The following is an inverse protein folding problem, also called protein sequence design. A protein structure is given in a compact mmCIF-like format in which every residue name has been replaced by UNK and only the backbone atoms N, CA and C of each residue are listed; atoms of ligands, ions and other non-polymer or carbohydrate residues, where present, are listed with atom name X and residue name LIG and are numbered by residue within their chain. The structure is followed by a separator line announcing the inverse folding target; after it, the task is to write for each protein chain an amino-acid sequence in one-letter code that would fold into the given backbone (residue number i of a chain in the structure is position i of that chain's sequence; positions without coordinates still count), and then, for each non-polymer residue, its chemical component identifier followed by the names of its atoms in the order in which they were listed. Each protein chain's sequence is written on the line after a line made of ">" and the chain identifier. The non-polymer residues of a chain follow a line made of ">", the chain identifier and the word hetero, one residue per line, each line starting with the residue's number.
data_IF_566452915184
#
_entry.id   IF_566452915184
#
_cell.length_a   1.000
_cell.length_b   1.000
_cell.length_c   1.000
_cell.angle_alpha   90.00
_cell.angle_beta   90.00
_cell.angle_gamma   90.00
#
_symmetry.space_group_name_H-M   'P 1'
#
loop_
_entity.id
_entity.type
_entity.pdbx_description
1 polymer ?
#
# COMPACT_ATOMS: atom_id res chain seq x y z
N UNK A 1 0.68 56.39 27.67
CA UNK A 1 1.30 55.48 26.63
C UNK A 1 0.58 54.35 27.25
N UNK A 2 -1.22 54.13 26.50
CA UNK A 2 -2.01 53.97 28.10
C UNK A 2 -1.95 51.94 27.36
N UNK A 3 -2.20 51.47 28.45
CA UNK A 3 -2.47 49.83 28.55
C UNK A 3 -3.96 49.82 29.00
N UNK A 4 -4.81 49.30 28.35
CA UNK A 4 -6.01 48.46 28.70
C UNK A 4 -6.67 48.03 28.21
N UNK A 5 -6.99 46.78 28.52
CA UNK A 5 -8.16 45.75 28.32
C UNK A 5 -8.26 44.98 26.72
N UNK A 6 -7.50 43.62 27.57
CA UNK A 6 -7.91 42.74 26.41
C UNK A 6 -8.71 42.11 27.09
N UNK A 7 -10.13 41.54 27.16
CA UNK A 7 -11.60 41.12 27.78
C UNK A 7 -11.81 39.78 27.18
N UNK A 8 -11.09 38.90 27.34
CA UNK A 8 -11.33 37.48 27.22
C UNK A 8 -12.94 36.97 27.48
N UNK A 9 -13.80 36.80 27.21
CA UNK A 9 -14.80 35.98 27.16
C UNK A 9 -14.52 34.37 27.65
N UNK A 10 -14.48 33.78 29.10
CA UNK A 10 -14.33 32.24 29.20
C UNK A 10 -15.65 32.08 28.63
N UNK A 11 -15.54 31.03 27.48
CA UNK A 11 -16.83 30.47 27.38
C UNK A 11 -17.00 29.09 27.70
N UNK A 12 -17.80 28.47 28.48
CA UNK A 12 -17.76 27.18 29.23
C UNK A 12 -17.29 26.34 28.13
N UNK A 13 -16.99 25.54 28.07
CA UNK A 13 -16.89 24.34 27.60
C UNK A 13 -17.73 22.89 27.89
N UNK A 14 -18.22 22.60 26.80
CA UNK A 14 -19.24 21.26 26.97
C UNK A 14 -18.21 19.98 26.70
N UNK A 15 -18.28 19.08 27.81
CA UNK A 15 -17.14 18.09 28.08
C UNK A 15 -18.69 16.68 27.39
N UNK A 16 -17.35 16.33 26.54
CA UNK A 16 -18.32 15.06 26.45
C UNK A 16 -18.23 13.47 27.38
N UNK A 17 -19.10 13.15 27.94
CA UNK A 17 -18.73 11.69 28.95
C UNK A 17 -19.14 10.83 27.72
N UNK A 18 -17.76 9.94 27.72
CA UNK A 18 -17.55 8.56 27.20
C UNK A 18 -18.44 7.68 28.41
N UNK A 19 -19.62 7.19 28.30
CA UNK A 19 -20.11 6.27 29.22
C UNK A 19 -19.76 4.75 28.55
N UNK A 20 -18.77 4.31 29.31
CA UNK A 20 -17.74 2.99 29.19
C UNK A 20 -18.60 2.00 30.79
N UNK A 21 -19.99 1.17 30.26
CA UNK A 21 -20.19 0.08 30.55
C UNK A 21 -19.30 -0.85 30.51
N UNK A 22 -18.45 -1.70 31.47
CA UNK A 22 -18.58 -2.92 31.22
C UNK A 22 -17.53 -3.41 32.54
N UNK A 23 -18.88 -3.90 33.38
CA UNK A 23 -18.33 -4.87 34.61
C UNK A 23 -17.84 -5.90 34.61
N UNK A 24 -16.66 -5.91 34.99
CA UNK A 24 -15.91 -7.24 34.99
C UNK A 24 -15.61 -7.96 36.58
N UNK A 25 -16.37 -8.29 37.32
CA UNK A 25 -16.09 -8.83 38.24
C UNK A 25 -15.32 -10.09 38.68
N UNK A 26 -14.04 -9.88 38.97
CA UNK A 26 -13.03 -11.12 38.93
C UNK A 26 -11.90 -10.87 40.03
N UNK A 27 -11.66 -11.67 40.87
CA UNK A 27 -10.72 -12.28 41.65
C UNK A 27 -9.12 -11.31 41.77
N UNK A 28 -9.41 -11.24 43.35
CA UNK A 28 -7.85 -10.94 43.95
C UNK A 28 -7.06 -11.76 44.36
N UNK A 29 -5.50 -11.54 43.34
CA UNK A 29 -4.91 -12.15 43.86
C UNK A 29 -3.15 -11.19 44.39
N UNK A 30 -3.68 -10.46 45.34
CA UNK A 30 -2.68 -9.99 45.58
C UNK A 30 -1.96 -10.72 47.25
N UNK A 31 -1.02 -11.38 47.00
CA UNK A 31 -0.46 -11.55 48.39
C UNK A 31 1.27 -12.24 47.13
N UNK A 32 1.63 -11.82 45.96
CA UNK A 32 3.05 -12.71 45.62
C UNK A 32 3.83 -11.21 45.51
N UNK A 33 3.87 -10.55 45.04
CA UNK A 33 4.91 -9.06 44.77
C UNK A 33 5.57 -8.70 46.11
N UNK A 34 4.45 -8.84 47.19
CA UNK A 34 5.49 -8.02 48.65
C UNK A 34 6.67 -9.27 49.31
N UNK A 35 5.92 -10.50 48.64
CA UNK A 35 7.15 -12.06 49.50
C UNK A 35 8.37 -11.95 48.56
N UNK A 36 8.53 -11.17 47.31
CA UNK A 36 9.51 -11.08 46.36
C UNK A 36 10.32 -10.02 46.75
N UNK A 37 10.09 -8.88 47.53
CA UNK A 37 11.01 -8.01 48.19
C UNK A 37 11.43 -8.37 49.08
N UNK A 38 10.64 -9.19 50.09
CA UNK A 38 11.27 -9.98 51.22
C UNK A 38 12.44 -10.51 51.23
N UNK A 39 12.47 -11.27 49.82
CA UNK A 39 13.59 -12.03 49.70
C UNK A 39 14.84 -11.58 49.24
N UNK A 40 14.52 -10.63 48.62
CA UNK A 40 16.09 -9.14 48.84
C UNK A 40 17.11 -8.91 50.17
N UNK A 41 16.55 -8.90 50.86
CA UNK A 41 16.65 -8.60 52.18
C UNK A 41 17.90 -9.83 52.63
N UNK A 42 17.57 -11.05 52.36
CA UNK A 42 18.43 -12.00 52.81
C UNK A 42 19.04 -12.72 52.17
N UNK A 43 19.81 -12.05 51.15
CA UNK A 43 21.45 -12.08 50.97
C UNK A 43 21.69 -13.86 50.66
N UNK A 44 20.71 -14.27 49.58
CA UNK A 44 21.29 -15.91 48.98
C UNK A 44 20.65 -15.28 47.64
N UNK A 45 21.43 -15.09 46.54
CA UNK A 45 21.03 -15.28 45.09
C UNK A 45 21.88 -15.88 44.23
N UNK A 46 21.50 -17.00 44.14
CA UNK A 46 22.32 -18.12 43.02
C UNK A 46 22.00 -17.26 41.86
N UNK A 47 22.96 -16.75 40.78
CA UNK A 47 22.37 -16.72 39.29
C UNK A 47 22.14 -18.04 38.67
N UNK A 48 20.82 -16.91 37.36
CA UNK A 48 21.04 -17.95 36.57
C UNK A 48 20.88 -16.56 35.52
N UNK A 49 21.95 -16.57 34.71
CA UNK A 49 22.27 -15.59 33.51
C UNK A 49 21.92 -16.45 32.77
N UNK A 50 20.43 -15.68 32.02
CA UNK A 50 20.24 -16.39 30.54
C UNK A 50 19.66 -14.91 29.97
N UNK A 51 20.16 -13.59 30.20
CA UNK A 51 19.90 -12.74 29.02
C UNK A 51 20.05 -12.96 27.48
N UNK A 52 19.27 -12.73 27.14
CA UNK A 52 19.01 -13.59 25.77
C UNK A 52 18.65 -11.94 25.07
N UNK A 53 20.06 -11.31 24.59
CA UNK A 53 19.61 -9.82 24.05
C UNK A 53 19.47 -10.22 22.90
N UNK A 54 18.41 -9.86 22.66
CA UNK A 54 17.34 -10.73 21.32
C UNK A 54 17.20 -8.79 21.31
N UNK A 55 17.60 -8.25 20.02
CA UNK A 55 17.34 -7.20 19.53
C UNK A 55 16.20 -6.35 20.28
N UNK A 56 16.50 -5.28 20.76
CA UNK A 56 15.45 -4.52 21.19
C UNK A 56 15.29 -3.49 20.95
N UNK A 57 16.36 -3.52 19.20
CA UNK A 57 16.54 -1.67 18.67
C UNK A 57 15.11 -1.98 17.92
N UNK A 58 14.31 -3.17 17.23
CA UNK A 58 13.00 -2.59 16.54
C UNK A 58 11.64 -2.76 17.16
N UNK A 59 11.85 -2.59 18.38
CA UNK A 59 10.63 -3.04 18.74
C UNK A 59 9.96 -1.66 19.59
N UNK A 60 8.80 -1.51 19.74
CA UNK A 60 7.85 0.07 20.22
C UNK A 60 8.29 -0.29 21.84
N UNK A 61 8.54 0.58 22.50
CA UNK A 61 9.45 0.58 23.65
C UNK A 61 8.05 0.92 24.75
N UNK A 62 6.73 1.31 24.43
CA UNK A 62 5.54 1.53 24.88
C UNK A 62 4.67 0.01 24.86
N UNK A 63 4.36 -0.58 23.83
CA UNK A 63 3.68 -1.79 23.58
C UNK A 63 4.29 -3.23 23.70
N UNK A 64 5.80 -3.31 23.42
CA UNK A 64 7.30 -4.39 23.26
C UNK A 64 6.24 -4.94 22.45
N UNK A 65 5.69 -4.71 21.10
CA UNK A 65 5.74 -5.30 19.83
C UNK A 65 6.65 -4.35 18.75
N UNK A 66 6.80 -5.30 17.69
CA UNK A 66 7.80 -4.80 16.64
C UNK A 66 7.69 -3.56 16.51
N UNK A 67 8.58 -2.36 16.36
CA UNK A 67 8.05 -0.80 15.31
C UNK A 67 7.44 -1.41 13.50
N UNK A 68 6.17 -1.09 13.57
CA UNK A 68 5.84 -0.94 12.40
C UNK A 68 6.29 0.27 11.34
N UNK A 69 5.81 0.25 10.05
CA UNK A 69 6.42 1.14 8.96
C UNK A 69 5.99 2.49 9.59
N UNK A 70 4.88 2.75 10.47
CA UNK A 70 4.47 4.27 11.05
C UNK A 70 5.12 4.68 12.53
N UNK A 71 6.45 4.14 12.43
CA UNK A 71 7.17 4.74 13.78
C UNK A 71 7.71 6.13 13.99
N UNK A 72 7.43 6.68 15.41
CA UNK A 72 8.16 7.82 15.51
C UNK A 72 9.14 7.62 16.58
N UNK A 73 10.38 8.52 16.42
CA UNK A 73 11.59 8.33 17.02
C UNK A 73 11.53 10.03 17.79
N UNK A 74 11.23 10.05 19.16
CA UNK A 74 11.40 11.07 19.73
C UNK A 74 12.74 11.41 19.90
N UNK A 75 12.93 13.18 20.31
CA UNK A 75 14.04 13.88 20.31
C UNK A 75 15.05 13.05 21.61
N UNK A 76 14.72 12.24 22.10
CA UNK A 76 15.46 11.99 22.82
C UNK A 76 15.63 10.20 22.44
N UNK A 77 15.36 9.94 21.25
CA UNK A 77 16.11 8.75 20.49
C UNK A 77 15.28 7.33 21.00
N UNK A 78 13.87 7.66 21.77
CA UNK A 78 13.53 6.20 21.99
C UNK A 78 12.28 6.43 20.80
N UNK A 79 11.93 5.40 20.34
CA UNK A 79 11.04 4.49 19.25
C UNK A 79 9.54 3.80 19.68
N UNK A 80 8.53 4.31 19.28
CA UNK A 80 7.55 3.96 19.42
C UNK A 80 6.44 3.52 18.07
N UNK A 81 5.83 2.69 17.92
CA UNK A 81 4.78 3.05 17.18
C UNK A 81 3.85 4.67 17.25
N UNK A 82 3.04 4.69 15.84
CA UNK A 82 2.60 6.51 16.57
C UNK A 82 1.26 6.18 17.00
N UNK A 83 0.16 4.92 16.71
CA UNK A 83 -0.70 5.10 17.59
C UNK A 83 -0.68 5.02 19.33
N UNK A 84 -0.03 3.61 19.73
CA UNK A 84 0.35 4.12 21.26
C UNK A 84 1.12 5.42 21.80
N UNK A 85 1.56 5.66 21.15
CA UNK A 85 2.34 7.19 21.48
C UNK A 85 1.45 8.25 20.74
N UNK A 86 0.37 8.05 20.60
CA UNK A 86 -0.61 9.89 20.01
C UNK A 86 -1.63 9.43 21.67
N UNK A 87 -1.90 8.24 21.51
CA UNK A 87 -2.78 8.01 22.76
C UNK A 87 -2.05 8.23 23.94
N UNK A 88 -1.14 8.00 23.95
CA UNK A 88 -0.33 8.48 25.60
C UNK A 88 -0.14 10.14 25.98
N UNK A 89 -0.21 10.80 24.67
CA UNK A 89 0.40 12.20 24.67
C UNK A 89 -1.03 13.04 24.77
N UNK A 90 -2.02 12.08 24.02
CA UNK A 90 -3.56 12.38 24.74
C UNK A 90 -3.98 12.95 25.72
N UNK A 91 -3.39 11.49 26.62
CA UNK A 91 -3.68 11.22 28.00
C UNK A 91 -2.36 12.08 28.95
N UNK A 92 -1.54 12.86 28.24
CA UNK A 92 -0.84 13.35 29.15
C UNK A 92 -1.06 15.12 28.83
N UNK A 93 -1.90 15.43 27.89
CA UNK A 93 -2.31 16.88 27.40
C UNK A 93 -4.06 16.99 27.78
N UNK A 94 -4.93 16.14 28.14
CA UNK A 94 -5.88 15.85 28.59
C UNK A 94 -6.32 15.97 30.16
N UNK A 95 -7.24 16.69 30.60
CA UNK A 95 -7.55 16.65 31.98
C UNK A 95 -7.59 15.32 32.56
N UNK A 96 -7.27 14.19 31.71
CA UNK A 96 -7.71 13.27 32.97
C UNK A 96 -5.87 12.89 33.40
N UNK A 97 -5.16 13.20 32.50
CA UNK A 97 -3.56 13.78 32.96
C UNK A 97 -3.61 15.27 33.95
N UNK A 98 -4.54 15.57 34.28
CA UNK A 98 -4.33 16.92 35.06
C UNK A 98 -5.56 17.17 36.02
N UNK A 99 -6.14 16.27 36.55
CA UNK A 99 -6.98 16.02 37.87
C UNK A 99 -6.09 16.16 39.43
N UNK A 100 -7.06 16.62 40.23
CA UNK A 100 -6.25 16.87 41.56
C UNK A 100 -5.89 15.91 42.23
N UNK A 101 -5.62 14.24 41.71
CA UNK A 101 -5.69 13.40 42.03
C UNK A 101 -4.16 12.44 41.21
N UNK A 102 -4.11 13.04 40.06
CA UNK A 102 -3.20 12.56 39.19
C UNK A 102 -1.52 12.43 39.50
N UNK A 103 -1.43 11.75 40.67
CA UNK A 103 0.34 11.44 41.42
C UNK A 103 1.27 11.48 40.16
N UNK A 104 0.93 11.37 38.88
CA UNK A 104 2.06 10.75 38.20
C UNK A 104 2.61 11.97 36.77
N UNK A 105 1.55 12.98 36.30
CA UNK A 105 2.19 13.92 35.99
C UNK A 105 2.16 15.52 36.42
N UNK A 106 3.34 15.68 37.42
CA UNK A 106 3.45 16.79 38.40
C UNK A 106 4.10 17.73 37.47
N UNK A 107 4.20 17.44 35.87
CA UNK A 107 5.10 18.72 35.15
C UNK A 107 3.72 20.03 34.49
N UNK A 108 3.34 21.15 34.31
CA UNK A 108 2.41 21.54 33.22
C UNK A 108 2.99 21.52 32.00
N UNK A 109 2.68 20.90 31.14
CA UNK A 109 3.54 21.17 29.78
C UNK A 109 3.23 22.41 29.04
N UNK A 110 3.74 22.89 28.25
CA UNK A 110 3.46 23.99 27.46
C UNK A 110 2.98 23.42 26.28
N UNK A 111 1.88 24.18 25.79
CA UNK A 111 0.98 23.71 24.43
C UNK A 111 1.87 22.83 23.72
N UNK A 112 3.27 23.25 22.88
CA UNK A 112 3.95 23.07 21.92
C UNK A 112 4.77 21.67 22.94
N UNK A 113 4.94 21.16 24.04
CA UNK A 113 5.73 20.25 24.48
C UNK A 113 5.12 18.77 24.81
N UNK A 114 5.92 17.95 24.98
CA UNK A 114 5.41 16.22 25.21
C UNK A 114 6.18 15.93 25.86
N UNK A 115 5.97 15.24 26.90
CA UNK A 115 6.78 14.01 27.62
C UNK A 115 6.92 12.46 26.60
N UNK A 116 8.34 11.78 26.80
CA UNK A 116 8.82 10.68 26.53
C UNK A 116 7.73 9.73 27.50
N UNK A 117 6.96 8.78 26.71
CA UNK A 117 6.64 8.04 27.60
C UNK A 117 7.45 7.29 28.34
N UNK A 118 8.55 7.06 28.14
CA UNK A 118 9.57 6.16 28.58
C UNK A 118 10.87 6.50 29.32
N UNK A 119 11.41 7.56 28.81
CA UNK A 119 11.99 8.38 29.88
C UNK A 119 12.01 10.00 31.05
N UNK A 120 10.66 10.24 30.22
CA UNK A 120 9.92 11.32 30.70
C UNK A 120 10.39 12.57 30.22
N UNK A 121 11.75 12.50 29.50
CA UNK A 121 12.12 13.74 29.11
C UNK A 121 10.94 14.58 28.58
N UNK A 122 11.05 16.35 28.44
CA UNK A 122 9.88 16.88 28.03
C UNK A 122 10.82 17.46 26.44
N UNK A 123 10.00 16.93 25.27
CA UNK A 123 10.87 18.03 23.99
C UNK A 123 9.23 18.92 23.82
N UNK A 124 9.87 19.71 22.67
CA UNK A 124 9.56 21.23 22.42
C UNK A 124 8.68 21.16 21.09
N UNK A 125 8.31 20.14 20.57
CA UNK A 125 7.85 19.56 19.23
C UNK A 125 6.46 18.27 19.61
N UNK A 126 5.21 18.69 18.72
CA UNK A 126 4.39 17.75 18.87
C UNK A 126 4.37 16.55 17.49
N UNK A 127 4.00 15.50 18.15
CA UNK A 127 3.83 14.51 17.22
C UNK A 127 2.80 15.17 15.51
N UNK A 128 3.79 14.91 14.31
CA UNK A 128 3.10 14.62 13.20
C UNK A 128 1.65 14.37 13.04
N UNK A 129 0.90 15.01 12.68
CA UNK A 129 -0.62 14.97 11.84
C UNK A 129 -0.02 14.00 10.96
N UNK A 130 -0.65 12.78 11.38
CA UNK A 130 -1.45 11.59 10.70
C UNK A 130 -2.13 11.26 10.07
N UNK A 131 -3.05 11.31 8.16
CA UNK A 131 -4.25 11.39 7.86
C UNK A 131 -4.15 9.70 7.63
N UNK A 132 -4.39 9.13 9.21
CA UNK A 132 -4.82 7.38 9.27
C UNK A 132 -6.07 7.44 10.04
N UNK A 133 -6.57 6.46 9.80
CA UNK A 133 -8.24 5.93 10.32
C UNK A 133 -7.72 6.25 11.62
N UNK A 134 -9.00 6.87 12.76
CA UNK A 134 -8.86 7.04 14.13
C UNK A 134 -8.33 7.97 14.25
N UNK A 135 -7.16 8.44 13.83
CA UNK A 135 -6.37 9.55 13.97
C UNK A 135 -7.25 11.41 13.91
N UNK A 136 -7.03 11.88 14.72
CA UNK A 136 -7.85 12.85 14.94
C UNK A 136 -6.82 13.94 14.92
N UNK A 137 -7.45 15.54 14.31
CA UNK A 137 -6.26 16.57 15.02
C UNK A 137 -6.91 17.29 16.36
N UNK A 138 -5.85 16.83 16.88
CA UNK A 138 -6.07 18.21 18.13
C UNK A 138 -4.89 18.85 18.17
N UNK A 139 -5.44 19.96 18.91
CA UNK A 139 -4.67 21.28 19.60
C UNK A 139 -3.48 20.65 20.59
N UNK A 140 -2.12 20.49 20.59
CA UNK A 140 -1.52 20.49 21.64
C UNK A 140 -1.25 19.05 21.90
N UNK A 141 -1.49 18.33 20.68
CA UNK A 141 -1.05 16.49 20.79
C UNK A 141 -0.28 16.34 19.32
N UNK A 142 -0.99 17.09 17.94
CA UNK A 142 -0.66 16.80 16.79
C UNK A 142 -0.92 18.14 15.87
N UNK A 143 -1.25 18.71 16.36
CA UNK A 143 -1.53 20.06 15.44
C UNK A 143 -1.27 21.38 16.87
N UNK A 144 -1.17 22.68 15.70
CA UNK A 144 -1.03 23.24 14.91
C UNK A 144 0.22 22.49 14.10
N UNK A 145 0.41 21.96 12.96
CA UNK A 145 1.70 21.65 12.13
C UNK A 145 2.67 22.46 12.35
N UNK A 146 2.98 23.57 12.22
CA UNK A 146 4.06 24.32 12.72
C UNK A 146 4.86 24.37 13.95
N UNK A 147 3.94 23.28 14.68
CA UNK A 147 5.08 23.12 16.15
C UNK A 147 5.07 21.58 16.51
N UNK A 148 4.57 21.05 15.32
CA UNK A 148 4.89 19.25 15.10
C UNK A 148 6.19 18.74 15.07
N UNK A 149 6.85 18.05 14.89
CA UNK A 149 7.66 17.46 14.83
C UNK A 149 7.74 17.04 13.02
N UNK A 150 8.83 17.02 12.25
CA UNK A 150 8.90 16.57 10.87
C UNK A 150 8.88 14.87 10.46
N UNK A 151 8.31 14.29 9.98
CA UNK A 151 8.21 13.02 9.60
C UNK A 151 9.22 12.63 8.42
N UNK A 152 8.43 11.44 7.76
CA UNK A 152 8.97 11.41 6.26
C UNK A 152 8.12 12.22 5.21
N UNK A 153 9.53 13.07 4.14
CA UNK A 153 8.51 13.58 3.28
C UNK A 153 8.03 12.92 2.33
N UNK A 154 6.97 13.29 1.46
CA UNK A 154 6.69 13.14 0.16
C UNK A 154 7.52 12.49 -0.69
N UNK A 155 7.72 11.50 -1.55
CA UNK A 155 8.37 11.46 -2.47
C UNK A 155 7.83 11.54 -3.72
N UNK A 156 6.60 11.28 -3.79
CA UNK A 156 6.06 12.09 -5.10
C UNK A 156 6.79 13.37 -6.00
N UNK A 157 7.49 13.35 -7.08
CA UNK A 157 7.85 14.22 -7.77
C UNK A 157 6.73 14.44 -8.81
N UNK A 158 6.55 15.99 -8.89
CA UNK A 158 5.52 16.20 -10.06
C UNK A 158 5.93 16.59 -11.22
N UNK A 159 5.95 15.03 -12.12
CA UNK A 159 6.63 15.75 -13.71
C UNK A 159 5.47 17.12 -13.99
N UNK A 160 6.42 17.71 -13.92
CA UNK A 160 6.24 19.10 -14.63
C UNK A 160 5.49 19.23 -15.95
N UNK A 161 4.54 19.01 -15.84
CA UNK A 161 3.90 18.65 -17.67
C UNK A 161 4.11 20.30 -18.28
N UNK A 162 4.58 20.20 -19.62
CA UNK A 162 5.10 21.01 -20.95
C UNK A 162 4.03 22.21 -20.87
N UNK A 163 4.29 23.29 -19.83
CA UNK A 163 3.54 24.07 -20.38
C UNK A 163 4.53 25.28 -20.32
N UNK A 164 4.60 25.40 -21.62
CA UNK A 164 5.71 26.50 -22.66
C UNK A 164 5.46 28.31 -21.49
N UNK A 165 6.36 28.95 -20.82
CA UNK A 165 6.22 30.26 -20.60
C UNK A 165 6.02 30.72 -19.57
N UNK A 166 6.13 29.81 -18.11
CA UNK A 166 6.12 30.42 -16.89
C UNK A 166 7.37 30.18 -16.21
N UNK A 167 8.41 30.54 -15.64
CA UNK A 167 9.48 30.69 -14.64
C UNK A 167 9.05 29.95 -13.60
N UNK A 168 8.86 29.06 -13.36
CA UNK A 168 8.28 27.90 -12.48
C UNK A 168 9.60 27.84 -11.25
N UNK A 169 9.51 28.03 -10.44
CA UNK A 169 10.33 27.81 -9.00
C UNK A 169 10.58 26.12 -9.13
N UNK A 170 11.82 25.65 -8.72
CA UNK A 170 12.21 24.45 -8.31
C UNK A 170 11.43 24.23 -6.32
N UNK A 171 10.32 23.65 -7.26
CA UNK A 171 9.68 22.74 -5.37
C UNK A 171 8.30 22.02 -6.13
N UNK A 172 9.21 20.94 -7.03
CA UNK A 172 8.05 19.77 -7.70
C UNK A 172 7.93 18.79 -6.62
N UNK A 173 8.07 18.96 -5.38
CA UNK A 173 8.29 17.71 -4.25
C UNK A 173 7.14 18.40 -3.13
N UNK A 174 6.25 17.25 -2.76
CA UNK A 174 5.49 17.39 -2.04
C UNK A 174 5.71 17.19 -0.50
N UNK A 175 5.16 18.82 0.12
CA UNK A 175 6.16 18.86 1.35
C UNK A 175 4.82 18.47 2.78
N UNK A 176 3.89 17.45 2.13
CA UNK A 176 3.24 16.94 3.01
C UNK A 176 4.07 15.50 3.95
N UNK A 177 3.36 14.73 5.07
CA UNK A 177 4.00 13.97 5.69
C UNK A 177 3.47 12.90 4.99
N UNK A 178 4.73 11.67 4.85
CA UNK A 178 4.22 10.63 4.21
C UNK A 178 3.93 9.13 4.53
N UNK A 179 3.51 8.23 4.46
CA UNK A 179 3.06 7.32 5.50
C UNK A 179 2.98 6.19 4.47
N UNK A 180 2.29 6.16 3.30
CA UNK A 180 1.91 5.20 2.44
C UNK A 180 3.03 4.23 1.68
N UNK A 181 3.72 3.73 2.06
CA UNK A 181 4.59 2.62 0.95
C UNK A 181 3.98 2.50 -0.18
N UNK A 182 4.62 2.90 -1.56
CA UNK A 182 4.63 1.63 -2.34
C UNK A 182 5.59 1.66 -3.33
N UNK A 183 5.73 0.66 -3.81
CA UNK A 183 7.53 0.31 -4.32
C UNK A 183 8.80 0.57 -3.32
N UNK A 184 8.69 0.56 -2.35
CA UNK A 184 9.41 1.05 -0.91
C UNK A 184 9.83 2.87 -1.05
N UNK A 185 9.08 3.41 -2.10
CA UNK A 185 8.79 5.26 -1.68
C UNK A 185 7.50 5.87 -0.74
N UNK A 186 7.80 6.79 0.20
CA UNK A 186 6.49 7.15 0.91
C UNK A 186 5.66 8.31 0.31
N UNK A 187 4.83 8.16 0.02
CA UNK A 187 3.68 8.49 -0.52
C UNK A 187 2.44 9.83 0.71
N UNK A 188 2.01 10.66 0.79
CA UNK A 188 0.96 11.20 1.32
C UNK A 188 -0.30 10.89 1.18
N UNK A 189 -1.44 10.62 1.67
CA UNK A 189 -2.76 10.33 1.45
C UNK A 189 -2.89 10.34 -0.16
N UNK A 190 -2.95 11.60 -0.11
CA UNK A 190 -3.47 12.09 -1.40
C UNK A 190 -2.49 11.49 -2.88
N UNK A 191 -1.44 11.68 -2.80
CA UNK A 191 -0.14 10.94 -4.12
C UNK A 191 -0.75 9.58 -3.58
N UNK A 192 -0.73 8.87 -2.96
CA UNK A 192 -1.07 7.47 -2.73
C UNK A 192 -2.19 6.65 -3.51
N UNK A 193 -3.39 7.71 -2.78
CA UNK A 193 -4.26 7.34 -3.81
C UNK A 193 -4.42 7.49 -5.11
N UNK A 194 -3.71 8.93 -5.79
CA UNK A 194 -3.43 8.78 -7.31
C UNK A 194 -2.40 7.86 -8.20
N UNK A 195 -1.92 6.97 -6.89
CA UNK A 195 -0.59 6.40 -7.63
C UNK A 195 -1.56 4.48 -7.70
N UNK A 196 -2.04 4.49 -6.60
CA UNK A 196 -3.30 4.09 -6.67
C UNK A 196 -4.13 3.75 -8.09
N UNK A 197 -5.32 4.89 -8.32
CA UNK A 197 -5.94 4.79 -9.46
C UNK A 197 -5.06 4.56 -10.65
N UNK A 198 -4.24 5.38 -10.37
CA UNK A 198 -2.74 5.18 -11.93
C UNK A 198 -2.29 3.83 -12.27
N UNK A 199 -1.99 2.78 -10.97
CA UNK A 199 -2.21 1.68 -11.05
C UNK A 199 -3.16 0.42 -11.88
N UNK A 200 -4.48 0.99 -11.15
CA UNK A 200 -5.72 0.03 -11.75
C UNK A 200 -5.79 0.77 -13.39
N UNK A 201 -5.71 1.59 -13.67
CA UNK A 201 -5.59 1.80 -15.07
C UNK A 201 -4.93 1.41 -15.74
N UNK A 202 -3.93 0.97 -15.19
CA UNK A 202 -2.83 0.48 -16.35
C UNK A 202 -3.37 -0.67 -16.32
N UNK A 203 -3.51 -1.62 -15.40
CA UNK A 203 -3.82 -3.21 -15.06
C UNK A 203 -4.97 -3.29 -16.10
N UNK A 204 -6.31 -2.61 -16.05
CA UNK A 204 -7.59 -2.72 -17.04
C UNK A 204 -7.43 -2.19 -18.79
N UNK A 205 -5.95 -1.31 -18.87
CA UNK A 205 -5.41 -1.38 -20.01
C UNK A 205 -4.86 -2.46 -20.68
N UNK A 206 -3.89 -3.02 -20.16
CA UNK A 206 -3.09 -4.29 -19.95
C UNK A 206 -4.35 -5.46 -20.19
N UNK A 207 -5.13 -5.85 -20.07
CA UNK A 207 -6.43 -6.36 -19.76
C UNK A 207 -7.04 -6.66 -21.04
N UNK A 208 -7.32 -5.19 -21.43
CA UNK A 208 -8.24 -5.16 -22.90
C UNK A 208 -7.14 -5.20 -24.02
N UNK A 209 -5.83 -4.87 -24.03
CA UNK A 209 -4.94 -5.58 -24.96
C UNK A 209 -5.05 -6.58 -25.26
N UNK A 210 -5.01 -7.49 -23.91
CA UNK A 210 -4.85 -8.90 -23.85
C UNK A 210 -6.20 -9.03 -24.95
N UNK A 211 -7.35 -9.01 -23.95
CA UNK A 211 -8.86 -9.32 -24.44
C UNK A 211 -8.83 -9.28 -26.41
N UNK A 212 -8.23 -8.02 -26.97
CA UNK A 212 -8.00 -7.56 -28.29
C UNK A 212 -7.29 -8.61 -29.07
N UNK A 213 -6.19 -9.10 -28.36
CA UNK A 213 -5.11 -9.57 -29.24
C UNK A 213 -5.83 -11.04 -28.90
N UNK A 214 -6.43 -11.70 -28.23
CA UNK A 214 -7.13 -13.52 -28.81
C UNK A 214 -8.26 -12.91 -29.43
N UNK A 215 -9.40 -12.15 -29.43
CA UNK A 215 -10.34 -11.97 -30.53
C UNK A 215 -9.57 -11.87 -31.70
N UNK A 216 -8.39 -11.34 -32.08
CA UNK A 216 -7.70 -11.15 -33.72
C UNK A 216 -7.16 -12.53 -33.74
N UNK A 217 -7.06 -13.14 -32.98
CA UNK A 217 -6.16 -14.83 -33.01
C UNK A 217 -7.52 -15.65 -33.70
N UNK A 218 -8.71 -15.67 -32.56
CA UNK A 218 -9.80 -16.40 -33.09
C UNK A 218 -10.59 -16.38 -34.36
N UNK A 219 -10.12 -14.47 -34.60
CA UNK A 219 -10.82 -14.70 -35.83
C UNK A 219 -10.13 -14.62 -37.20
N UNK A 220 -8.99 -15.45 -37.21
CA UNK A 220 -7.74 -15.62 -38.26
C UNK A 220 -7.83 -16.95 -38.23
N UNK A 221 -8.97 -17.61 -37.39
CA UNK A 221 -8.70 -19.47 -37.46
C UNK A 221 -9.95 -19.57 -37.49
N UNK A 222 -11.29 -18.89 -37.90
CA UNK A 222 -11.92 -18.88 -38.52
C UNK A 222 -12.11 -18.52 -40.39
N UNK A 223 -11.12 -17.52 -40.76
CA UNK A 223 -10.93 -17.40 -41.99
C UNK A 223 -9.73 -18.58 -42.92
N UNK A 224 -9.35 -19.55 -42.20
CA UNK A 224 -8.64 -20.41 -43.16
C UNK A 224 -10.25 -21.52 -44.15
N UNK A 225 -10.31 -21.02 -45.21
CA UNK A 225 -11.37 -21.66 -45.93
C UNK A 225 -11.13 -23.34 -45.85
N UNK A 226 -12.18 -24.26 -45.50
CA UNK A 226 -11.71 -25.46 -45.52
C UNK A 226 -11.86 -25.72 -47.27
N UNK A 227 -10.90 -26.04 -47.57
CA UNK A 227 -10.25 -26.35 -49.01
C UNK A 227 -10.93 -27.51 -49.67
N UNK A 228 -12.25 -27.72 -49.20
CA UNK A 228 -13.08 -28.53 -49.93
C UNK A 228 -12.82 -28.48 -51.55
N UNK A 229 -12.02 -29.34 -51.98
CA UNK A 229 -12.02 -29.97 -53.43
C UNK A 229 -13.08 -29.20 -54.88
N UNK A 230 -12.59 -27.94 -55.01
CA UNK A 230 -13.24 -28.09 -56.67
C UNK A 230 -12.54 -28.12 -57.54
N UNK A 231 -11.41 -29.38 -57.31
CA UNK A 231 -10.46 -30.14 -58.59
C UNK A 231 -11.22 -31.19 -58.69
N UNK A 232 -12.57 -31.59 -59.36
CA UNK A 232 -13.48 -32.22 -59.87
C UNK A 232 -13.32 -31.90 -61.30
N UNK A 233 -12.90 -30.63 -61.93
CA UNK A 233 -13.15 -30.39 -63.08
C UNK A 233 -11.70 -30.21 -63.72
N UNK A 234 -10.81 -30.78 -63.64
CA UNK A 234 -9.76 -30.32 -64.30
C UNK A 234 -8.74 -31.96 -64.72
N UNK A 235 -8.38 -31.99 -65.98
CA UNK A 235 -8.21 -33.03 -67.17
C UNK A 235 -6.60 -33.37 -66.34
N UNK A 236 -6.98 -34.78 -65.31
CA UNK A 236 -5.38 -35.67 -64.90
C UNK A 236 -4.39 -36.41 -65.78
N UNK A 237 -4.74 -35.94 -67.54
CA UNK A 237 -3.91 -36.31 -67.98
C UNK A 237 -2.58 -35.37 -68.44
N UNK A 238 -1.10 -36.03 -67.90
CA UNK A 238 0.33 -35.51 -68.15
C UNK A 238 0.56 -35.21 -69.77
N UNK A 239 0.93 -34.62 -70.16
CA UNK A 239 1.42 -34.21 -71.54
C UNK A 239 2.84 -35.17 -71.60
N UNK A 240 2.65 -35.97 -72.66
CA UNK A 240 3.66 -36.66 -72.94
C UNK A 240 4.78 -35.76 -73.82
N UNK A 241 4.69 -35.19 -75.07
CA UNK A 241 5.38 -34.89 -76.14
C UNK A 241 5.25 -33.14 -76.11
N UNK A 242 5.88 -32.35 -76.81
CA UNK A 242 6.09 -30.92 -76.94
C UNK A 242 6.57 -30.29 -75.90
N UNK A 243 6.81 -28.51 -75.94
CA UNK A 243 7.38 -27.92 -75.04
C UNK A 243 6.70 -27.78 -73.58
N UNK A 244 5.43 -28.46 -73.21
CA UNK A 244 4.88 -28.48 -71.86
C UNK A 244 5.00 -29.92 -71.94
N UNK A 245 5.94 -30.55 -72.09
CA UNK A 245 5.79 -32.16 -71.79
C UNK A 245 6.46 -32.17 -69.98
N UNK A 246 5.37 -32.95 -69.29
CA UNK A 246 5.47 -33.48 -67.71
C UNK A 246 4.53 -32.62 -66.90
N UNK A 247 3.97 -31.79 -67.63
CA UNK A 247 3.05 -30.75 -67.41
C UNK A 247 1.35 -31.33 -67.02
N UNK A 248 0.66 -31.58 -66.16
CA UNK A 248 -0.76 -31.41 -65.99
C UNK A 248 -1.37 -30.88 -67.58
N UNK A 249 -2.59 -31.82 -68.03
CA UNK A 249 -3.09 -30.81 -69.08
C UNK A 249 -4.75 -29.95 -68.36
N UNK A 250 -4.21 -28.58 -68.40
CA UNK A 250 -4.62 -27.46 -67.79
C UNK A 250 -6.91 -27.59 -68.66
N UNK A 251 -7.10 -28.61 -69.45
CA UNK A 251 -8.61 -28.83 -70.16
C UNK A 251 -9.30 -29.17 -68.92
N UNK A 252 -10.52 -28.89 -69.34
CA UNK A 252 -11.49 -29.00 -68.52
C UNK A 252 -11.52 -30.42 -68.05
N UNK A 253 -12.50 -31.58 -67.00
CA UNK A 253 -12.54 -32.37 -66.80
C UNK A 253 -13.29 -33.71 -68.05
N UNK A 254 -13.88 -32.87 -69.39
CA UNK A 254 -14.46 -33.04 -70.79
C UNK A 254 -13.16 -32.75 -72.14
N UNK A 255 -11.76 -32.90 -71.55
CA UNK A 255 -10.71 -32.51 -72.83
C UNK A 255 -11.23 -33.37 -73.72
N UNK A 256 -11.36 -33.06 -74.89
CA UNK A 256 -11.84 -33.78 -76.27
C UNK A 256 -10.75 -34.21 -76.86
N UNK A 257 -9.15 -33.93 -76.36
CA UNK A 257 -7.98 -34.34 -76.68
C UNK A 257 -7.26 -35.36 -76.15
N UNK A 258 -8.47 -35.60 -75.04
CA UNK A 258 -7.28 -37.02 -73.83
C UNK A 258 -9.38 -38.03 -73.60
N UNK A 259 -10.07 -37.46 -74.37
CA UNK A 259 -10.90 -38.18 -74.49
C UNK A 259 -11.18 -39.63 -74.26
N UNK A 260 -10.38 -40.07 -75.77
CA UNK A 260 -10.00 -41.38 -76.03
C UNK A 260 -8.91 -42.62 -74.78
N UNK A 261 -8.43 -41.82 -74.02
CA UNK A 261 -7.61 -42.15 -73.38
C UNK A 261 -8.44 -42.59 -72.32
N UNK A 262 -9.91 -42.21 -71.66
CA UNK A 262 -10.90 -42.70 -70.56
C UNK A 262 -11.36 -43.77 -70.69
N UNK A 263 -12.01 -44.12 -71.73
CA UNK A 263 -12.76 -45.63 -72.38
C UNK A 263 -11.93 -47.11 -71.69
N UNK A 264 -10.41 -46.69 -71.23
CA UNK A 264 -9.27 -47.92 -70.49
C UNK A 264 -9.58 -47.65 -69.31
N UNK A 265 -9.88 -47.19 -68.32
CA UNK A 265 -9.90 -47.24 -66.50
C UNK A 265 -10.49 -48.50 -66.29
N UNK A 266 -10.01 -49.54 -66.20
CA UNK A 266 -10.64 -50.68 -65.72
C UNK A 266 -10.43 -50.44 -64.12
N UNK A 267 -11.46 -50.48 -63.22
CA UNK A 267 -11.40 -50.16 -62.20
C UNK A 267 -11.55 -51.55 -61.48
N UNK A 268 -10.00 -51.90 -60.86
CA UNK A 268 -9.52 -52.42 -60.47
C UNK A 268 -10.32 -52.78 -58.60
N UNK A 269 -11.18 -52.98 -58.10
CA UNK A 269 -11.95 -52.78 -56.99
C UNK A 269 -10.77 -53.73 -55.97
N UNK A 270 -10.35 -53.59 -55.38
CA UNK A 270 -9.63 -53.59 -53.87
C UNK A 270 -10.58 -54.28 -52.97
N UNK A 271 -10.71 -55.99 -52.91
CA UNK A 271 -11.60 -56.07 -51.39
C UNK A 271 -10.54 -56.11 -50.46
N UNK A 272 -10.35 -56.12 -49.68
CA UNK A 272 -10.42 -56.50 -48.46
C UNK A 272 -10.71 -55.54 -46.96
#
# INVERSE_FOLDING_TARGET
>A
MDNSNLNYKIVPKKYYVIEGEDEIEGQSCENDFFNKLKCMSNGQCVGDDSVNDTDTDNNCLLTKEALNDIHVTLNCGHKFNYIPLYKEVVIQKTSAGMTTNGYYNSCTLRLNEMKCPYCRRVQDKLLPFLNYDNIKRLRGVNGPESLCMKVRMCEHVETANKRKNTKKKISDSCECNAIHVVNGAYYCKKHYEQQLQTQQQQQQKEKQEKQEKQEKQEKKEETEPSFESENANMCGVIIKTGKKKGLPCTSSSKCRIHAHLRKNVIVATCVD
#
